data_IF_782908059862
#
_entry.id   IF_782908059862
#
_cell.length_a   1.000
_cell.length_b   1.000
_cell.length_c   1.000
_cell.angle_alpha   90.00
_cell.angle_beta   90.00
_cell.angle_gamma   90.00
#
_symmetry.space_group_name_H-M   'P 1'
#
loop_
_entity.id
_entity.type
_entity.pdbx_description
1 polymer ?
#
# COMPACT_ATOMS: atom_id res chain seq x y z
N UNK A 1 -2.87 -11.98 5.26
CA UNK A 1 -3.33 -11.99 4.01
C UNK A 1 -4.01 -11.07 3.21
N UNK A 2 -4.51 -10.51 2.46
CA UNK A 2 -5.55 -9.55 2.24
C UNK A 2 -6.76 -10.44 2.03
N UNK A 3 -8.11 -9.39 2.78
CA UNK A 3 -9.40 -9.68 2.17
C UNK A 3 -10.30 -8.94 1.05
N UNK A 4 -10.67 -10.23 0.39
CA UNK A 4 -10.95 -10.04 -0.87
C UNK A 4 -12.87 -9.91 -0.34
N UNK A 5 -13.53 -8.61 -0.98
CA UNK A 5 -15.06 -9.00 -1.05
C UNK A 5 -15.30 -9.24 -2.64
N UNK A 6 -16.26 -10.39 -2.49
CA UNK A 6 -16.71 -10.52 -4.01
C UNK A 6 -18.34 -10.17 -3.50
N UNK A 7 -19.38 -10.04 -5.00
CA UNK A 7 -20.28 -9.44 -4.94
C UNK A 7 -21.33 -10.13 -6.12
N UNK A 8 -22.49 -10.65 -5.95
CA UNK A 8 -23.56 -10.84 -7.12
C UNK A 8 -24.05 -9.49 -7.59
N UNK A 9 -24.24 -9.20 -8.57
CA UNK A 9 -24.79 -8.06 -8.99
C UNK A 9 -26.21 -8.39 -9.04
N UNK A 10 -26.80 -9.74 -9.12
CA UNK A 10 -28.10 -9.58 -9.49
C UNK A 10 -28.69 -10.32 -8.28
N UNK A 11 -28.00 -10.95 -7.39
CA UNK A 11 -29.10 -11.50 -5.94
C UNK A 11 -28.11 -10.27 -5.00
N UNK A 12 -27.19 -9.73 -4.92
CA UNK A 12 -26.64 -8.49 -3.61
C UNK A 12 -26.19 -9.77 -2.96
N UNK A 13 -26.31 -10.77 -3.14
CA UNK A 13 -25.11 -11.45 -2.06
C UNK A 13 -24.03 -11.24 -2.21
N UNK A 14 -23.02 -11.25 -0.72
CA UNK A 14 -21.77 -10.76 -0.76
C UNK A 14 -20.81 -11.97 -0.09
N UNK A 15 -19.27 -12.19 -0.53
CA UNK A 15 -18.99 -13.30 0.41
C UNK A 15 -17.13 -12.76 0.69
N UNK A 16 -16.61 -13.37 1.21
CA UNK A 16 -15.57 -13.15 1.53
C UNK A 16 -14.57 -13.72 1.79
N UNK A 17 -13.20 -13.58 0.62
CA UNK A 17 -12.30 -14.58 1.06
C UNK A 17 -10.73 -14.39 1.47
N UNK A 18 -9.91 -14.92 2.06
CA UNK A 18 -8.41 -14.60 2.69
C UNK A 18 -8.05 -15.77 1.65
N UNK A 19 -7.42 -14.74 0.72
CA UNK A 19 -6.54 -15.31 -0.52
C UNK A 19 -5.31 -14.57 -0.53
N UNK A 20 -4.42 -14.96 -1.67
CA UNK A 20 -3.02 -13.80 -1.85
C UNK A 20 -3.85 -13.36 -4.03
N UNK A 21 -3.73 -12.37 -4.26
CA UNK A 21 -4.18 -11.63 -5.19
C UNK A 21 -3.91 -13.07 -6.57
N UNK A 22 -2.70 -13.49 -6.60
CA UNK A 22 -2.14 -14.04 -7.90
C UNK A 22 -3.17 -15.70 -7.55
N UNK A 23 -3.85 -15.85 -6.46
CA UNK A 23 -4.68 -17.27 -6.29
C UNK A 23 -5.68 -16.83 -6.27
N UNK A 24 -6.37 -15.69 -6.57
CA UNK A 24 -7.47 -15.53 -6.21
C UNK A 24 -8.49 -15.57 -6.92
N UNK A 25 -9.59 -16.72 -6.31
CA UNK A 25 -10.50 -17.04 -7.38
C UNK A 25 -12.03 -16.61 -6.87
N UNK A 26 -12.53 -16.32 -8.14
CA UNK A 26 -13.94 -16.09 -7.86
C UNK A 26 -15.45 -16.86 -7.90
N UNK A 27 -16.02 -16.65 -6.62
CA UNK A 27 -17.07 -17.74 -5.82
C UNK A 27 -18.18 -17.69 -6.89
N UNK A 28 -19.11 -18.89 -6.96
CA UNK A 28 -20.09 -18.83 -7.45
C UNK A 28 -21.34 -18.30 -6.53
N UNK A 29 -21.56 -17.44 -6.90
CA UNK A 29 -23.27 -17.13 -6.12
C UNK A 29 -24.34 -18.32 -5.96
N UNK A 30 -24.41 -18.44 -4.23
CA UNK A 30 -25.61 -19.81 -3.80
C UNK A 30 -26.73 -19.54 -4.52
N UNK A 31 -27.20 -18.55 -4.53
CA UNK A 31 -28.64 -17.88 -5.63
C UNK A 31 -28.94 -18.23 -6.82
N UNK A 32 -28.54 -17.50 -7.34
CA UNK A 32 -28.09 -17.58 -9.10
C UNK A 32 -27.68 -18.22 -9.79
N UNK A 33 -26.43 -19.03 -9.34
CA UNK A 33 -24.88 -19.74 -9.68
C UNK A 33 -24.39 -19.01 -11.02
N UNK A 34 -24.41 -17.44 -10.91
CA UNK A 34 -23.60 -16.63 -11.45
C UNK A 34 -22.20 -16.36 -10.61
N UNK A 35 -21.31 -16.35 -11.35
CA UNK A 35 -19.78 -15.55 -10.78
C UNK A 35 -19.96 -14.51 -10.18
N UNK A 36 -19.27 -14.43 -8.99
CA UNK A 36 -19.49 -13.55 -7.87
C UNK A 36 -18.09 -12.29 -8.74
N UNK A 37 -18.44 -11.31 -8.40
CA UNK A 37 -17.29 -10.09 -9.23
C UNK A 37 -17.08 -9.96 -7.99
N UNK A 38 -15.85 -8.45 -8.10
CA UNK A 38 -15.07 -7.91 -7.06
C UNK A 38 -15.96 -6.82 -6.55
N UNK A 39 -16.66 -6.61 -4.89
CA UNK A 39 -17.25 -5.36 -4.83
C UNK A 39 -16.07 -4.59 -4.51
N UNK A 40 -16.35 -3.54 -6.12
CA UNK A 40 -15.47 -2.14 -5.36
C UNK A 40 -16.42 -1.10 -4.67
N UNK A 41 -17.42 -1.70 -3.95
CA UNK A 41 -17.79 -0.64 -2.67
C UNK A 41 -16.30 -0.46 -1.71
N UNK A 42 -16.05 0.66 -1.87
CA UNK A 42 -15.10 1.00 -0.47
C UNK A 42 -15.81 0.77 0.85
N UNK A 43 -15.41 0.05 1.05
CA UNK A 43 -16.11 -0.18 3.08
C UNK A 43 -15.38 0.60 3.99
N UNK A 44 -15.82 1.22 4.57
CA UNK A 44 -15.42 2.44 5.86
C UNK A 44 -14.42 1.18 7.12
N UNK A 45 -14.21 -0.38 6.76
CA UNK A 45 -13.33 -0.76 7.14
C UNK A 45 -12.18 -1.94 6.73
N UNK A 46 -12.08 -1.65 5.36
CA UNK A 46 -10.60 -2.08 4.85
C UNK A 46 -9.64 -1.67 5.46
N UNK A 47 -8.87 -1.38 6.27
CA UNK A 47 -7.87 -0.99 6.81
C UNK A 47 -6.85 -2.09 5.69
N UNK A 48 -6.58 -1.43 4.74
CA UNK A 48 -5.14 -2.16 3.87
C UNK A 48 -3.90 -1.86 5.12
N UNK A 49 -3.28 -3.28 5.60
CA UNK A 49 -2.32 -3.50 6.53
C UNK A 49 -1.10 -2.48 5.47
N UNK A 50 -0.32 -1.56 6.74
CA UNK A 50 0.94 -1.14 6.37
C UNK A 50 2.05 -2.16 5.61
N UNK A 51 2.64 -1.70 4.52
CA UNK A 51 3.22 -2.64 3.29
C UNK A 51 4.57 -1.62 3.66
N UNK A 52 5.77 -2.31 3.61
CA UNK A 52 6.88 -2.01 3.27
C UNK A 52 6.88 -0.97 1.53
N UNK A 53 7.27 0.16 1.86
CA UNK A 53 7.53 0.94 0.41
C UNK A 53 8.95 1.25 0.47
N UNK A 54 9.36 1.02 -0.66
CA UNK A 54 10.59 1.82 -1.55
C UNK A 54 10.16 2.64 -2.44
N UNK A 55 11.34 3.60 -1.72
CA UNK A 55 11.61 4.83 -2.79
C UNK A 55 12.75 5.21 -3.42
N UNK A 56 12.73 5.26 -4.80
CA UNK A 56 13.79 5.28 -5.81
C UNK A 56 14.12 6.70 -5.51
N UNK A 57 13.61 7.64 -5.64
CA UNK A 57 13.86 9.47 -5.44
C UNK A 57 14.83 9.74 -4.83
N UNK A 58 15.98 8.81 -4.29
CA UNK A 58 17.41 9.31 -4.29
C UNK A 58 17.68 8.56 -5.38
N UNK A 59 17.78 8.19 -6.16
CA UNK A 59 19.11 7.54 -7.21
C UNK A 59 20.15 7.25 -6.77
N UNK A 60 20.64 7.31 -5.95
CA UNK A 60 22.30 7.37 -5.43
C UNK A 60 22.64 6.55 -3.82
N UNK A 61 22.90 6.13 -3.81
CA UNK A 61 23.52 5.31 -2.84
C UNK A 61 24.05 6.10 -1.50
N UNK A 62 23.30 6.59 -0.28
CA UNK A 62 24.22 7.25 1.02
C UNK A 62 25.96 7.13 1.12
N UNK A 63 26.34 5.78 0.46
CA UNK A 63 27.63 5.75 0.51
C UNK A 63 28.31 6.32 -0.15
N UNK A 64 27.77 6.46 -1.63
CA UNK A 64 28.06 7.36 -2.49
C UNK A 64 28.86 8.92 -2.23
N UNK A 65 27.56 9.16 -1.10
CA UNK A 65 27.63 10.46 -0.61
C UNK A 65 28.67 10.69 0.93
N UNK A 66 30.20 10.97 0.52
CA UNK A 66 31.06 11.14 1.23
C UNK A 66 30.49 11.82 2.92
N UNK A 67 29.77 12.86 2.54
CA UNK A 67 29.79 13.79 3.22
C UNK A 67 29.18 13.44 5.14
N UNK A 68 28.50 12.40 4.63
CA UNK A 68 27.02 12.01 5.56
C UNK A 68 25.65 12.99 5.61
N UNK A 69 25.96 13.71 4.31
CA UNK A 69 24.71 14.58 4.30
C UNK A 69 23.28 13.65 4.23
N UNK A 70 23.21 12.84 3.36
CA UNK A 70 21.75 12.33 3.80
C UNK A 70 21.03 11.74 4.86
N UNK A 71 22.33 11.54 6.25
CA UNK A 71 21.78 11.39 7.19
C UNK A 71 21.14 12.54 8.27
N UNK A 72 21.94 13.55 7.70
CA UNK A 72 21.64 15.09 8.02
C UNK A 72 20.21 14.72 8.11
N UNK A 73 19.70 15.43 6.21
CA UNK A 73 18.88 15.18 6.05
C UNK A 73 17.51 14.16 6.21
N UNK A 74 17.91 12.56 6.25
CA UNK A 74 17.15 11.61 6.20
C UNK A 74 17.75 10.95 7.63
N UNK A 75 17.43 11.61 9.19
CA UNK A 75 17.66 10.77 10.52
C UNK A 75 17.62 9.27 10.30
N UNK A 76 17.65 8.60 10.38
CA UNK A 76 17.62 6.96 10.94
C UNK A 76 16.78 6.17 9.55
N UNK A 77 16.55 6.78 8.25
CA UNK A 77 16.09 6.16 7.24
C UNK A 77 17.14 4.89 6.79
N UNK A 78 16.54 3.59 5.93
CA UNK A 78 17.21 2.45 6.14
C UNK A 78 16.77 2.80 4.29
N UNK A 79 18.18 2.08 4.22
CA UNK A 79 18.32 1.78 2.58
C UNK A 79 18.58 0.64 1.73
N UNK A 80 18.19 0.01 0.79
CA UNK A 80 18.28 -1.58 0.18
C UNK A 80 19.66 -1.51 -0.15
N UNK A 81 20.19 -2.43 -1.08
CA UNK A 81 21.78 -2.54 -1.70
C UNK A 81 21.88 -1.85 -3.03
N UNK A 82 20.31 -1.26 -3.31
CA UNK A 82 20.84 -0.16 -4.61
C UNK A 82 20.71 0.98 -4.64
N UNK A 83 20.41 1.22 -3.07
CA UNK A 83 20.32 2.22 -2.77
C UNK A 83 18.95 3.49 -2.33
N UNK A 84 17.99 2.59 -2.63
CA UNK A 84 16.55 2.98 -2.49
C UNK A 84 16.39 3.08 -1.46
N UNK A 85 15.22 4.45 -0.72
CA UNK A 85 14.98 4.20 0.55
C UNK A 85 13.47 3.23 1.20
N UNK A 86 13.84 2.69 1.99
CA UNK A 86 12.74 1.99 2.70
C UNK A 86 11.83 2.45 3.59
N UNK A 87 10.86 2.77 3.18
CA UNK A 87 9.44 3.32 4.16
C UNK A 87 8.69 2.28 4.81
N UNK A 88 8.84 2.33 5.98
CA UNK A 88 8.36 1.02 7.23
C UNK A 88 7.11 1.01 6.96
N UNK A 89 5.92 2.48 7.15
CA UNK A 89 4.44 2.41 7.17
C UNK A 89 4.42 3.71 6.58
N UNK A 90 2.90 3.89 6.25
CA UNK A 90 2.66 5.05 6.00
C UNK A 90 2.79 6.08 6.58
N UNK A 91 2.96 6.59 7.84
CA UNK A 91 3.07 7.64 9.17
C UNK A 91 4.60 8.32 8.59
N UNK A 92 6.13 7.09 8.20
CA UNK A 92 7.10 7.32 7.86
C UNK A 92 7.20 8.41 6.58
N UNK A 93 6.43 7.27 5.48
CA UNK A 93 5.98 8.40 4.44
C UNK A 93 5.57 9.59 4.60
N UNK A 94 4.45 10.18 5.63
CA UNK A 94 3.84 11.20 5.52
C UNK A 94 5.00 12.50 6.43
N UNK A 95 5.77 11.45 7.72
CA UNK A 95 7.12 12.63 7.97
C UNK A 95 7.97 12.92 6.78
N UNK A 96 8.72 11.41 5.59
CA UNK A 96 9.53 12.36 4.38
C UNK A 96 8.68 13.31 3.90
N UNK A 97 7.81 13.56 3.62
CA UNK A 97 6.84 14.13 2.82
C UNK A 97 6.73 15.49 3.17
N UNK A 98 6.59 16.14 4.87
CA UNK A 98 7.05 16.74 5.42
C UNK A 98 8.01 17.25 5.40
N UNK A 99 9.38 16.46 5.65
CA UNK A 99 10.66 16.77 5.84
C UNK A 99 10.76 17.73 4.10
N UNK A 100 10.04 17.15 3.47
CA UNK A 100 10.64 18.07 2.26
C UNK A 100 9.48 18.75 1.81
N UNK A 101 8.60 19.52 2.80
CA UNK A 101 8.10 20.91 2.50
C UNK A 101 6.97 20.67 1.85
N UNK A 102 6.66 19.16 1.49
CA UNK A 102 5.44 18.80 0.95
C UNK A 102 3.76 19.56 1.63
N UNK A 103 2.85 20.15 1.50
CA UNK A 103 1.95 20.35 2.09
C UNK A 103 0.56 19.64 1.37
N UNK A 104 -0.55 19.43 2.43
CA UNK A 104 -1.45 18.53 1.77
C UNK A 104 -2.28 19.92 1.63
N UNK A 105 -2.66 19.53 -0.15
CA UNK A 105 -3.47 21.03 -0.25
C UNK A 105 -4.74 20.61 0.04
N UNK A 106 -5.21 19.18 0.52
CA UNK A 106 -7.03 18.83 1.03
C UNK A 106 -6.81 18.44 2.18
N UNK A 107 -6.15 19.31 3.19
CA UNK A 107 -6.23 19.41 4.29
C UNK A 107 -7.12 20.51 4.84
N UNK A 108 -7.86 21.28 4.66
CA UNK A 108 -8.07 22.47 4.21
C UNK A 108 -9.88 21.99 4.70
#
# INVERSE_FOLDING_TARGET
>A
MPLYRFKCYECNTTDEDICMFRNKQYPICPRCDKEMVDDFTPVKGAVFGDKERVSTALGVHPSQIADGSVFKIHPGAKFNANGDMIMKNRSEQKQRLKERGWVNKDSY
#
